data_IF_103745796234
#
_entry.id   IF_103745796234
#
_cell.length_a   1.000
_cell.length_b   1.000
_cell.length_c   1.000
_cell.angle_alpha   90.00
_cell.angle_beta   90.00
_cell.angle_gamma   90.00
#
_symmetry.space_group_name_H-M   'P 1'
#
loop_
_entity.id
_entity.type
_entity.pdbx_description
1 polymer ?
#
# COMPACT_ATOMS: atom_id res chain seq x y z
N UNK A 1 32.41 18.55 -1.09
CA UNK A 1 30.87 18.80 -1.62
C UNK A 1 29.96 18.72 -0.34
N UNK A 2 29.52 20.39 -0.02
CA UNK A 2 29.19 21.05 -1.02
C UNK A 2 28.50 22.56 -0.11
N UNK A 3 28.22 22.69 0.85
CA UNK A 3 26.97 23.36 1.65
C UNK A 3 27.41 23.32 3.08
N UNK A 4 28.42 24.34 3.44
CA UNK A 4 29.05 24.36 4.96
C UNK A 4 27.60 24.91 5.85
N UNK A 5 26.52 25.29 5.67
CA UNK A 5 25.25 25.63 6.50
C UNK A 5 24.29 24.44 6.14
N UNK A 6 23.61 24.18 7.18
CA UNK A 6 22.55 23.45 7.02
C UNK A 6 21.19 24.15 6.50
N UNK A 7 21.17 24.87 6.29
CA UNK A 7 19.92 25.69 5.99
C UNK A 7 20.20 26.13 4.69
N UNK A 8 21.18 25.68 4.14
CA UNK A 8 21.19 26.14 2.65
C UNK A 8 21.25 24.75 1.77
N UNK A 9 21.58 23.42 2.57
CA UNK A 9 20.92 22.42 2.28
C UNK A 9 19.73 21.95 2.23
N UNK A 10 19.02 22.74 3.33
CA UNK A 10 17.43 22.50 3.51
C UNK A 10 16.87 23.34 2.42
N UNK A 11 17.46 24.43 2.22
CA UNK A 11 16.63 25.33 0.84
C UNK A 11 16.84 24.32 -0.12
N UNK A 12 17.71 23.91 -0.32
CA UNK A 12 18.18 23.06 -1.40
C UNK A 12 16.89 21.97 -1.90
N UNK A 13 16.90 21.21 -0.72
CA UNK A 13 16.34 19.80 -1.18
C UNK A 13 14.53 20.00 -0.23
N UNK A 14 14.17 21.17 0.49
CA UNK A 14 12.55 21.24 0.58
C UNK A 14 11.83 21.15 -1.13
N UNK A 15 12.16 22.15 -2.08
CA UNK A 15 11.39 22.01 -3.34
C UNK A 15 11.30 20.67 -4.07
N UNK A 16 12.43 20.06 -3.84
CA UNK A 16 12.38 18.79 -4.65
C UNK A 16 11.86 17.96 -3.71
N UNK A 17 11.70 17.58 -2.68
CA UNK A 17 10.71 16.91 -2.01
C UNK A 17 9.15 17.53 -2.01
N UNK A 18 8.99 18.40 -1.83
CA UNK A 18 7.57 19.01 -2.05
C UNK A 18 7.15 18.39 -4.11
N UNK A 19 7.93 18.89 -4.67
CA UNK A 19 8.10 18.37 -6.24
C UNK A 19 7.37 16.72 -6.53
N UNK A 20 8.61 16.05 -5.40
CA UNK A 20 8.15 14.87 -5.52
C UNK A 20 6.84 14.30 -4.75
N UNK A 21 6.58 15.14 -3.37
CA UNK A 21 5.25 14.82 -3.01
C UNK A 21 3.91 14.76 -3.96
N UNK A 22 4.50 16.07 -4.38
CA UNK A 22 3.15 15.91 -5.47
C UNK A 22 3.09 15.34 -6.18
N UNK A 23 4.44 15.06 -7.02
CA UNK A 23 3.87 13.78 -8.13
C UNK A 23 3.40 12.83 -7.22
N UNK A 24 3.34 12.02 -6.52
CA UNK A 24 2.89 10.87 -5.77
C UNK A 24 1.29 11.36 -5.58
N UNK A 25 1.12 12.59 -5.12
CA UNK A 25 -0.33 12.66 -5.45
C UNK A 25 -1.02 12.49 -6.57
N UNK A 26 -0.17 13.54 -7.86
CA UNK A 26 -0.62 12.83 -9.45
C UNK A 26 -0.20 11.14 -9.48
N UNK A 27 0.49 10.77 -8.78
CA UNK A 27 0.05 9.40 -9.44
C UNK A 27 -1.21 8.59 -8.98
N UNK A 28 -1.00 9.02 -7.67
CA UNK A 28 -2.44 8.41 -7.03
C UNK A 28 -3.91 9.10 -7.72
N UNK A 29 -3.94 10.31 -8.43
CA UNK A 29 -4.46 10.76 -8.99
C UNK A 29 -4.62 10.13 -10.26
N UNK A 30 -3.73 9.85 -11.49
CA UNK A 30 -3.89 9.01 -12.64
C UNK A 30 -4.23 8.13 -12.57
N UNK A 31 -4.21 7.23 -11.41
CA UNK A 31 -4.57 5.40 -11.05
C UNK A 31 -6.25 5.43 -10.73
N UNK A 32 -6.62 6.51 -10.34
CA UNK A 32 -8.13 6.48 -10.40
C UNK A 32 -8.81 7.24 -11.52
N UNK A 33 -8.16 7.80 -12.09
CA UNK A 33 -8.92 8.27 -13.35
C UNK A 33 -8.86 7.57 -13.92
N UNK A 34 -7.34 6.64 -14.48
CA UNK A 34 -7.42 5.61 -15.63
C UNK A 34 -8.86 4.61 -15.30
N UNK A 35 -9.26 4.46 -13.80
CA UNK A 35 -10.40 3.67 -13.36
C UNK A 35 -11.68 3.99 -13.45
N UNK A 36 -11.86 5.18 -13.99
CA UNK A 36 -12.91 6.02 -14.14
C UNK A 36 -13.76 6.81 -12.52
N UNK A 37 -12.76 6.43 -11.99
CA UNK A 37 -12.95 7.54 -10.99
C UNK A 37 -12.55 8.68 -9.93
N UNK A 38 -12.90 9.37 -10.88
CA UNK A 38 -12.70 10.63 -10.92
C UNK A 38 -12.51 11.65 -9.40
N UNK A 39 -13.78 11.52 -9.24
CA UNK A 39 -14.45 12.06 -7.81
C UNK A 39 -13.29 11.87 -6.50
N UNK A 40 -12.86 10.18 -6.57
CA UNK A 40 -12.13 9.58 -5.72
C UNK A 40 -10.52 9.72 -6.07
N UNK A 41 -10.31 9.99 -7.35
CA UNK A 41 -9.05 10.52 -7.40
C UNK A 41 -8.39 12.03 -6.50
N UNK A 42 -9.24 12.84 -6.67
CA UNK A 42 -9.14 14.28 -6.11
C UNK A 42 -9.03 14.07 -5.21
N UNK A 43 -10.33 13.01 -4.41
CA UNK A 43 -10.33 13.34 -2.95
C UNK A 43 -9.13 12.08 -2.12
N UNK A 44 -8.75 11.71 -2.92
CA UNK A 44 -7.02 11.02 -2.31
C UNK A 44 -6.01 11.71 -2.28
N UNK A 45 -6.12 12.63 -3.62
CA UNK A 45 -5.01 13.32 -3.43
C UNK A 45 -5.02 14.56 -2.57
N UNK A 46 -6.53 14.99 -2.60
CA UNK A 46 -6.11 15.76 -1.59
C UNK A 46 -5.76 15.98 0.03
N UNK A 47 -6.21 14.34 -0.02
CA UNK A 47 -6.38 13.54 1.52
C UNK A 47 -4.64 13.40 1.80
N UNK A 48 -4.03 12.83 0.67
CA UNK A 48 -2.62 12.70 0.91
C UNK A 48 -1.81 14.15 0.96
N UNK A 49 -2.16 15.16 0.21
CA UNK A 49 -1.71 16.38 0.30
C UNK A 49 -2.25 17.20 1.77
N UNK A 50 -2.78 16.71 2.38
CA UNK A 50 -4.12 17.47 3.32
C UNK A 50 -3.79 16.66 4.70
N UNK A 51 -2.80 16.06 4.42
CA UNK A 51 -3.08 15.33 5.90
C UNK A 51 -2.19 15.35 6.58
N UNK A 52 -2.56 16.06 7.49
CA UNK A 52 -1.55 16.37 8.88
C UNK A 52 0.62 15.29 9.16
N UNK A 53 0.18 14.60 9.02
CA UNK A 53 1.21 13.96 8.77
C UNK A 53 1.94 13.90 7.58
N UNK A 54 1.80 14.55 6.45
CA UNK A 54 2.05 14.17 5.04
C UNK A 54 2.89 15.69 5.63
N UNK A 55 1.61 16.93 5.79
CA UNK A 55 2.36 18.28 6.17
C UNK A 55 3.27 18.00 7.05
N UNK A 56 3.68 17.54 8.03
CA UNK A 56 4.39 17.88 9.16
C UNK A 56 5.92 16.49 8.52
N UNK A 57 5.98 15.96 7.76
CA UNK A 57 6.98 15.08 7.60
C UNK A 57 7.98 15.62 6.07
N UNK A 58 6.57 17.12 5.55
CA UNK A 58 7.02 18.06 5.04
C UNK A 58 7.95 19.21 5.37
N UNK A 59 7.90 19.18 6.02
CA UNK A 59 9.08 20.35 7.33
C UNK A 59 10.10 19.57 7.85
N UNK A 60 10.27 18.47 8.21
CA UNK A 60 11.50 17.98 8.14
C UNK A 60 11.69 17.03 7.56
N UNK A 61 11.51 17.34 6.06
CA UNK A 61 12.58 17.33 4.25
C UNK A 61 12.95 15.48 4.45
N UNK A 62 11.75 15.01 4.89
CA UNK A 62 12.71 13.61 5.19
C UNK A 62 13.02 12.52 3.50
N UNK A 63 13.84 11.92 3.36
CA UNK A 63 13.97 11.25 1.80
C UNK A 63 12.94 10.07 1.85
N UNK A 64 12.22 9.86 2.64
CA UNK A 64 11.19 8.83 2.87
C UNK A 64 9.65 9.24 1.72
N UNK A 65 9.75 10.64 0.84
CA UNK A 65 8.84 10.61 0.02
C UNK A 65 9.37 10.33 -1.56
N UNK A 66 11.06 10.51 -1.64
CA UNK A 66 11.41 9.70 -2.93
C UNK A 66 11.42 8.54 -2.96
N UNK A 67 11.62 8.11 -1.67
CA UNK A 67 11.71 6.43 -1.86
C UNK A 67 9.87 5.94 -2.21
N UNK A 68 8.95 6.70 -1.56
CA UNK A 68 7.51 6.31 -1.45
C UNK A 68 7.06 6.22 -3.22
N UNK A 69 7.37 7.58 -3.56
CA UNK A 69 7.02 7.64 -5.09
C UNK A 69 8.44 6.85 -6.16
N UNK A 70 9.00 6.33 -6.10
CA UNK A 70 9.47 5.40 -6.62
C UNK A 70 8.87 3.82 -6.59
N UNK A 71 8.42 3.64 -5.02
CA UNK A 71 7.92 2.18 -5.16
C UNK A 71 6.15 2.47 -5.90
N UNK A 72 5.87 3.52 -5.64
CA UNK A 72 4.35 3.78 -6.44
C UNK A 72 4.67 3.31 -7.91
N UNK A 73 5.40 4.49 -8.30
CA UNK A 73 5.96 4.29 -9.71
C UNK A 73 5.74 2.75 -10.09
N UNK A 74 6.87 1.98 -9.22
CA UNK A 74 6.68 0.75 -9.40
C UNK A 74 5.83 -0.21 -9.98
N UNK A 75 4.89 0.16 -8.24
CA UNK A 75 3.42 -0.69 -8.80
C UNK A 75 2.99 -0.80 -9.49
N UNK A 76 3.18 1.17 -9.89
CA UNK A 76 1.95 0.92 -11.13
C UNK A 76 2.75 0.85 -12.66
N UNK A 77 3.71 0.27 -12.93
CA UNK A 77 4.49 0.08 -13.99
C UNK A 77 4.71 -1.38 -14.38
N UNK A 78 4.17 -1.94 -13.01
CA UNK A 78 4.53 -3.88 -12.40
C UNK A 78 3.64 -4.51 -13.84
N UNK A 79 1.89 -3.94 -14.14
CA UNK A 79 1.18 -4.59 -15.27
C UNK A 79 1.53 -4.41 -16.42
N UNK A 80 2.15 -3.34 -16.73
CA UNK A 80 2.48 -2.62 -18.38
C UNK A 80 4.05 -3.31 -18.87
N UNK A 81 5.15 -3.19 -17.93
CA UNK A 81 6.13 -2.73 -18.30
C UNK A 81 6.81 -3.56 -16.89
N UNK A 82 7.01 -4.87 -16.59
CA UNK A 82 7.81 -5.58 -15.64
C UNK A 82 9.50 -5.16 -15.33
N UNK A 83 9.84 -5.03 -16.52
CA UNK A 83 11.59 -4.34 -16.38
C UNK A 83 11.89 -3.46 -15.77
N UNK A 84 11.23 -2.21 -15.80
CA UNK A 84 10.90 -1.09 -15.60
C UNK A 84 10.53 -1.55 -14.33
N UNK A 85 9.45 -1.95 -13.79
CA UNK A 85 9.02 -1.53 -12.22
C UNK A 85 9.90 -2.02 -11.60
N UNK A 86 11.00 -3.17 -11.97
CA UNK A 86 12.10 -3.72 -11.49
C UNK A 86 12.88 -2.97 -10.50
N UNK A 87 13.17 -2.09 -12.18
CA UNK A 87 14.35 -0.89 -12.05
C UNK A 87 13.98 -0.21 -11.20
N UNK A 88 12.72 0.79 -10.83
CA UNK A 88 12.05 2.02 -10.23
C UNK A 88 12.05 0.79 -8.47
N UNK A 89 12.09 -0.20 -8.16
CA UNK A 89 11.59 -0.82 -6.99
C UNK A 89 13.35 -1.20 -6.77
N UNK A 90 13.94 -1.46 -7.33
CA UNK A 90 15.98 -1.23 -7.43
C UNK A 90 16.00 -0.08 -6.77
N UNK A 91 15.61 1.49 -7.29
CA UNK A 91 16.14 2.55 -6.71
C UNK A 91 15.50 3.24 -5.49
N UNK A 92 14.16 2.96 -5.38
CA UNK A 92 13.37 2.58 -3.97
C UNK A 92 14.38 1.57 -2.64
N UNK A 93 14.71 0.25 -3.01
CA UNK A 93 15.32 -0.34 -1.94
C UNK A 93 17.39 0.24 -2.22
N UNK A 94 17.72 1.04 -2.94
CA UNK A 94 18.70 1.69 -2.69
C UNK A 94 18.88 3.42 -1.45
N UNK A 95 17.66 3.68 -1.64
CA UNK A 95 17.36 5.00 -0.77
C UNK A 95 16.83 4.11 0.57
N UNK A 96 15.88 3.47 0.49
CA UNK A 96 15.45 2.43 1.98
C UNK A 96 15.82 1.05 1.91
N UNK A 97 16.30 0.63 2.99
CA UNK A 97 16.68 -0.88 3.14
C UNK A 97 15.48 -1.36 3.43
N UNK A 98 14.53 -0.84 4.55
CA UNK A 98 13.06 -1.37 4.60
C UNK A 98 12.37 -1.96 3.57
N UNK A 99 12.90 -1.32 2.07
CA UNK A 99 12.20 -2.31 0.91
C UNK A 99 12.30 -3.59 0.79
N UNK A 100 13.45 -4.03 1.55
CA UNK A 100 14.11 -5.86 1.47
C UNK A 100 12.74 -6.46 1.63
N UNK A 101 11.98 -5.95 2.71
CA UNK A 101 10.51 -6.58 2.97
C UNK A 101 9.54 -6.86 1.95
N UNK A 102 9.80 -5.85 1.14
CA UNK A 102 9.16 -6.22 -0.73
C UNK A 102 9.44 -6.91 -1.63
N UNK A 103 11.15 -7.45 -1.11
CA UNK A 103 11.42 -7.76 -2.37
C UNK A 103 10.92 -9.24 -3.03
N UNK A 104 10.66 -10.63 -1.55
CA UNK A 104 9.87 -11.83 -1.82
C UNK A 104 8.28 -11.58 -2.32
N UNK A 105 7.98 -10.61 -2.01
CA UNK A 105 6.79 -10.16 -2.81
C UNK A 105 6.59 -10.15 -4.46
N UNK A 106 7.49 -8.92 -5.01
CA UNK A 106 8.01 -8.72 -6.23
C UNK A 106 8.05 -10.55 -6.91
N UNK A 107 9.52 -11.03 -6.08
CA UNK A 107 9.95 -12.36 -6.69
C UNK A 107 8.57 -12.94 -6.94
N UNK A 108 7.35 -13.39 -6.39
CA UNK A 108 6.62 -13.89 -6.17
C UNK A 108 5.64 -13.67 -6.97
N UNK A 109 5.42 -12.46 -7.51
CA UNK A 109 5.17 -11.89 -9.10
C UNK A 109 5.61 -12.12 -10.28
N UNK A 110 6.86 -11.97 -10.28
CA UNK A 110 7.98 -12.45 -11.44
C UNK A 110 7.12 -14.03 -11.77
N UNK A 111 8.02 -14.74 -10.69
CA UNK A 111 7.53 -16.17 -10.67
C UNK A 111 6.17 -16.09 -11.23
N UNK A 112 5.08 -15.93 -10.74
CA UNK A 112 3.97 -16.09 -11.17
C UNK A 112 3.09 -15.23 -12.52
N UNK A 113 4.12 -14.79 -13.09
CA UNK A 113 3.90 -13.97 -14.52
C UNK A 113 4.66 -14.30 -15.27
N UNK A 114 5.49 -15.38 -15.43
CA UNK A 114 5.94 -15.90 -16.50
C UNK A 114 5.65 -16.90 -17.12
N UNK A 115 5.19 -16.90 -18.34
CA UNK A 115 4.86 -18.15 -19.20
C UNK A 115 5.83 -19.02 -19.74
N UNK A 116 7.26 -18.86 -20.13
CA UNK A 116 8.07 -19.72 -20.56
C UNK A 116 8.78 -20.51 -19.28
N UNK A 117 9.83 -19.79 -18.93
CA UNK A 117 11.15 -20.23 -17.84
C UNK A 117 11.02 -19.45 -16.55
N UNK A 118 10.20 -19.79 -15.71
CA UNK A 118 10.04 -19.08 -14.10
C UNK A 118 11.04 -19.00 -13.77
N UNK A 119 11.92 -19.99 -13.49
CA UNK A 119 13.40 -19.59 -12.78
C UNK A 119 14.13 -18.67 -13.55
N UNK A 120 14.24 -18.44 -14.83
CA UNK A 120 15.24 -17.70 -15.77
C UNK A 120 14.26 -16.07 -15.07
N UNK A 121 13.05 -16.06 -15.55
CA UNK A 121 13.00 -14.54 -15.30
C UNK A 121 12.46 -14.02 -13.70
N UNK A 122 12.60 -14.76 -12.61
CA UNK A 122 13.01 -14.76 -11.35
C UNK A 122 14.05 -14.31 -11.09
N UNK A 123 15.19 -14.96 -11.85
CA UNK A 123 16.41 -14.28 -11.37
C UNK A 123 16.74 -13.09 -12.42
N UNK A 124 16.39 -12.89 -13.37
CA UNK A 124 16.34 -11.48 -14.48
C UNK A 124 15.36 -10.81 -12.86
N UNK A 125 14.66 -10.85 -12.58
CA UNK A 125 14.26 -9.77 -11.84
C UNK A 125 14.75 -9.45 -10.05
N UNK A 126 15.33 -10.63 -10.00
CA UNK A 126 16.49 -10.38 -8.71
C UNK A 126 17.86 -9.66 -9.05
N UNK A 127 18.08 -9.92 -9.66
CA UNK A 127 19.77 -9.16 -10.66
C UNK A 127 19.15 -7.71 -10.87
N UNK A 128 17.92 -7.12 -11.73
CA UNK A 128 17.38 -5.89 -11.73
C UNK A 128 16.87 -5.33 -10.41
N UNK A 129 16.58 -5.81 -9.64
CA UNK A 129 16.20 -5.14 -8.51
C UNK A 129 17.53 -4.88 -7.08
N UNK A 130 18.70 -6.01 -7.66
CA UNK A 130 20.33 -5.65 -7.07
C UNK A 130 20.71 -4.98 -7.55
N UNK A 131 20.38 -4.51 -8.69
CA UNK A 131 21.69 -4.16 -9.59
C UNK A 131 22.09 -2.30 -9.11
N UNK A 132 20.70 -1.73 -8.48
CA UNK A 132 21.07 0.09 -8.20
C UNK A 132 22.00 -0.39 -6.69
N UNK A 133 21.25 -1.11 -5.29
CA UNK A 133 21.58 -0.87 -4.30
C UNK A 133 22.91 -1.59 -4.11
N UNK A 134 23.58 -2.76 -5.59
CA UNK A 134 24.67 -3.36 -5.57
C UNK A 134 25.58 -2.20 -6.17
N UNK A 135 25.30 -1.60 -6.99
CA UNK A 135 26.31 -0.70 -7.69
C UNK A 135 26.67 0.30 -6.66
N UNK A 136 25.69 1.17 -5.71
CA UNK A 136 25.89 2.08 -5.12
C UNK A 136 26.58 1.74 -3.64
N UNK A 137 26.39 0.45 -3.19
CA UNK A 137 27.05 0.03 -2.31
C UNK A 137 28.46 -0.82 -2.30
N UNK A 138 28.58 -0.77 -3.62
CA UNK A 138 30.13 -1.17 -3.88
C UNK A 138 31.29 -0.29 -3.67
N UNK A 139 31.46 1.07 -3.61
CA UNK A 139 32.33 1.87 -3.07
C UNK A 139 32.36 1.47 -1.63
N UNK A 140 31.55 1.44 -1.10
CA UNK A 140 31.56 1.33 0.74
C UNK A 140 31.81 0.10 1.03
N UNK A 141 31.38 -0.61 0.58
CA UNK A 141 31.76 -2.37 0.44
C UNK A 141 33.82 -2.48 0.41
N UNK A 142 34.38 -2.11 -0.96
CA UNK A 142 35.44 -2.04 -0.93
C UNK A 142 36.13 -1.20 -0.15
N UNK A 143 35.91 0.03 0.30
CA UNK A 143 36.80 1.25 1.22
C UNK A 143 36.38 0.49 2.41
N UNK A 144 35.59 0.06 3.27
CA UNK A 144 35.43 -0.81 4.60
C UNK A 144 33.85 -2.11 3.88
N UNK A 145 34.64 -3.01 4.20
CA UNK A 145 33.01 -4.33 4.51
C UNK A 145 32.56 -4.04 5.67
N UNK A 146 33.71 -4.43 7.07
CA UNK A 146 32.93 -4.53 8.26
C UNK A 146 32.17 -3.17 8.59
N UNK A 147 32.74 -2.59 8.19
CA UNK A 147 31.60 -1.42 8.72
C UNK A 147 30.61 -0.86 8.22
N UNK A 148 30.28 -1.10 6.83
CA UNK A 148 29.59 -1.42 6.11
C UNK A 148 28.41 -2.15 6.47
N UNK A 149 28.89 -3.41 6.79
CA UNK A 149 27.93 -4.67 7.04
C UNK A 149 26.71 -4.12 8.66
N UNK A 150 28.10 -3.51 9.64
CA UNK A 150 27.86 -3.24 10.56
C UNK A 150 26.64 -2.02 10.56
N UNK A 151 26.75 -1.11 9.83
CA UNK A 151 25.75 -0.16 9.68
C UNK A 151 24.38 -0.49 8.72
N UNK A 152 24.39 -1.66 7.92
CA UNK A 152 22.92 -2.22 8.12
C UNK A 152 22.38 -3.18 8.85
N UNK A 153 23.08 -3.87 9.98
CA UNK A 153 22.94 -4.44 10.85
C UNK A 153 22.51 -3.74 12.55
N UNK A 154 22.69 -2.67 11.57
CA UNK A 154 22.64 -1.64 13.14
C UNK A 154 21.26 -0.74 13.04
N UNK A 155 20.24 -1.30 11.93
CA UNK A 155 18.92 -0.60 11.97
C UNK A 155 17.78 -1.66 12.96
N UNK A 156 18.56 -2.99 12.63
CA UNK A 156 18.17 -4.45 12.78
C UNK A 156 18.27 -4.70 14.78
N UNK A 157 19.50 -4.09 14.92
CA UNK A 157 19.46 -3.90 16.48
C UNK A 157 19.41 -3.14 17.18
N UNK A 158 18.97 -2.32 16.98
CA UNK A 158 18.13 -0.55 17.67
C UNK A 158 17.49 -1.28 18.66
N UNK A 159 17.47 -0.88 19.42
CA UNK A 159 16.68 -0.68 20.65
C UNK A 159 15.79 0.49 20.88
N UNK A 160 14.35 0.17 21.18
CA UNK A 160 13.21 1.49 20.79
C UNK A 160 13.21 2.50 21.75
N UNK A 161 14.63 2.23 23.16
CA UNK A 161 14.79 2.89 24.09
C UNK A 161 15.06 4.92 23.89
N UNK A 162 15.51 5.04 22.90
CA UNK A 162 16.03 6.42 22.80
C UNK A 162 15.33 7.24 22.67
N UNK A 163 14.26 7.68 21.78
CA UNK A 163 13.72 9.37 21.71
C UNK A 163 12.34 9.62 21.06
N UNK A 164 11.70 8.37 21.46
CA UNK A 164 10.12 9.30 21.08
C UNK A 164 9.32 7.42 22.15
N UNK A 165 8.75 8.04 23.34
CA UNK A 165 7.84 7.21 23.77
C UNK A 165 6.47 7.10 23.17
N UNK A 166 6.62 6.57 21.48
CA UNK A 166 6.03 6.00 20.97
C UNK A 166 5.24 4.74 21.41
N UNK A 167 3.90 4.86 21.85
CA UNK A 167 3.90 2.99 22.16
C UNK A 167 3.34 2.07 20.82
N UNK A 168 4.29 1.45 20.38
CA UNK A 168 4.89 0.39 19.39
C UNK A 168 4.34 -0.93 19.92
N UNK A 169 4.26 -2.04 19.25
CA UNK A 169 3.73 -3.10 20.10
C UNK A 169 4.99 -3.65 20.38
N UNK A 170 6.67 -3.54 20.05
CA UNK A 170 7.55 -4.34 20.74
C UNK A 170 7.95 -3.39 21.88
N UNK A 171 7.47 -2.21 22.16
CA UNK A 171 7.67 -1.16 23.50
C UNK A 171 6.62 -1.80 24.72
N UNK A 172 5.52 -2.45 24.02
CA UNK A 172 4.49 -2.89 24.97
C UNK A 172 4.84 -4.16 25.54
N UNK A 173 5.34 -4.77 24.69
CA UNK A 173 6.02 -6.39 24.89
C UNK A 173 6.86 -6.16 25.68
N UNK A 174 8.08 -5.29 25.53
CA UNK A 174 9.23 -5.45 26.38
C UNK A 174 8.72 -4.79 27.54
N UNK A 175 7.47 -3.87 27.90
CA UNK A 175 7.30 -3.68 29.01
C UNK A 175 6.39 -4.54 29.71
N UNK A 176 5.87 -5.77 29.20
CA UNK A 176 5.23 -7.21 29.79
C UNK A 176 6.17 -8.14 30.18
N UNK A 177 7.40 -8.01 28.68
CA UNK A 177 8.46 -9.15 29.15
C UNK A 177 9.70 -8.27 28.89
N UNK A 178 10.52 -7.91 30.08
CA UNK A 178 12.03 -7.42 29.69
C UNK A 178 13.51 -7.90 28.79
N UNK A 179 12.74 -9.35 28.49
CA UNK A 179 13.81 -10.60 27.96
C UNK A 179 13.01 -9.88 26.15
N UNK A 180 12.58 -9.46 26.24
CA UNK A 180 12.09 -9.71 24.67
C UNK A 180 11.85 -8.14 24.27
N UNK A 181 13.55 -7.37 23.85
CA UNK A 181 14.31 -6.66 23.07
C UNK A 181 14.52 -7.07 21.99
N UNK A 182 14.86 -6.15 20.56
CA UNK A 182 15.89 -6.17 19.71
C UNK A 182 15.09 -7.29 18.83
N UNK A 183 16.17 -8.39 18.24
CA UNK A 183 15.15 -9.03 17.19
C UNK A 183 13.70 -9.56 17.38
N UNK A 184 13.84 -10.47 19.00
CA UNK A 184 12.78 -10.89 19.26
C UNK A 184 11.71 -10.24 19.56
N UNK A 185 11.68 -8.81 19.53
CA UNK A 185 10.26 -7.60 19.43
C UNK A 185 9.75 -7.88 17.63
N UNK A 186 10.80 -7.67 17.15
CA UNK A 186 10.51 -7.77 15.86
C UNK A 186 10.09 -9.34 15.44
N UNK A 187 9.71 -10.08 15.87
CA UNK A 187 8.80 -11.36 15.37
C UNK A 187 7.83 -11.68 14.99
N UNK A 188 6.68 -10.58 15.90
CA UNK A 188 5.26 -10.32 14.90
C UNK A 188 5.13 -9.77 14.36
N UNK A 189 5.73 -9.12 13.23
CA UNK A 189 6.19 -8.15 12.28
C UNK A 189 6.43 -9.20 11.30
N UNK A 190 7.63 -9.81 11.69
CA UNK A 190 7.48 -11.05 10.41
C UNK A 190 6.48 -11.96 10.10
N UNK A 191 6.54 -12.42 11.50
CA UNK A 191 4.98 -13.34 11.06
C UNK A 191 3.96 -12.52 10.38
N UNK A 192 3.42 -11.31 11.20
CA UNK A 192 2.83 -10.92 9.76
C UNK A 192 3.24 -10.98 8.32
N UNK A 193 3.79 -10.97 7.92
CA UNK A 193 4.95 -10.53 6.40
C UNK A 193 5.09 -11.94 6.15
N UNK A 194 4.84 -13.16 7.04
CA UNK A 194 5.08 -14.16 6.33
C UNK A 194 3.84 -14.73 6.22
N UNK A 195 2.81 -14.40 6.79
CA UNK A 195 1.66 -14.44 6.12
C UNK A 195 0.91 -13.54 5.05
N UNK A 196 1.59 -12.78 4.85
CA UNK A 196 1.30 -11.87 3.44
C UNK A 196 2.28 -12.71 2.68
N UNK A 197 2.89 -13.05 2.73
CA UNK A 197 3.85 -13.50 1.42
C UNK A 197 3.34 -15.17 1.25
N UNK A 198 2.40 -15.76 2.07
CA UNK A 198 1.88 -17.41 1.84
C UNK A 198 0.76 -16.76 1.17
N UNK A 199 0.05 -15.56 1.62
CA UNK A 199 -1.22 -15.16 1.10
C UNK A 199 -1.00 -14.94 -0.63
N UNK A 200 -0.28 -14.53 -0.69
CA UNK A 200 0.35 -13.91 -1.98
C UNK A 200 0.84 -15.09 -2.93
N UNK A 201 1.39 -15.79 -2.33
CA UNK A 201 1.68 -17.61 -3.14
C UNK A 201 0.71 -18.16 -3.71
N UNK A 202 -0.40 -17.81 -2.86
CA UNK A 202 -1.51 -18.97 -2.94
C UNK A 202 -2.27 -17.75 -3.92
N UNK A 203 -1.87 -16.99 -4.80
CA UNK A 203 -2.56 -16.36 -6.04
C UNK A 203 -4.08 -15.30 -4.96
N UNK A 204 -4.45 -15.03 -3.89
CA UNK A 204 -5.20 -15.07 -3.23
C UNK A 204 -5.69 -13.40 -3.02
N UNK A 205 -4.01 -12.43 -3.52
CA UNK A 205 -3.98 -11.21 -3.79
C UNK A 205 -4.15 -11.18 -5.28
N UNK A 206 -5.00 -10.98 -5.95
CA UNK A 206 -4.79 -10.29 -7.38
C UNK A 206 -4.38 -8.70 -6.81
N UNK A 207 -3.42 -8.26 -7.51
CA UNK A 207 -2.81 -6.73 -7.27
C UNK A 207 -3.64 -5.97 -6.66
N UNK A 208 -4.89 -5.49 -7.38
CA UNK A 208 -5.93 -4.80 -7.44
C UNK A 208 -7.35 -5.53 -7.32
N UNK A 209 -7.65 -7.02 -6.79
CA UNK A 209 -8.92 -7.56 -7.38
C UNK A 209 -9.36 -8.38 -6.73
N UNK A 210 -9.74 -8.77 -5.37
CA UNK A 210 -10.48 -9.09 -4.11
C UNK A 210 -11.20 -8.07 -3.29
N UNK A 211 -10.85 -6.94 -3.45
CA UNK A 211 -12.55 -5.95 -2.39
C UNK A 211 -13.58 -6.49 -3.09
N UNK A 212 -13.72 -7.12 -4.12
CA UNK A 212 -15.47 -6.95 -4.52
C UNK A 212 -15.83 -8.58 -4.73
N UNK A 213 -15.02 -9.64 -4.21
CA UNK A 213 -15.23 -11.11 -3.90
C UNK A 213 -15.67 -11.21 -2.61
N UNK A 214 -14.94 -10.55 -1.64
CA UNK A 214 -14.74 -10.78 -0.39
C UNK A 214 -16.78 -10.41 -0.23
N UNK A 215 -17.07 -8.70 -0.47
CA UNK A 215 -18.34 -7.93 -0.47
C UNK A 215 -19.29 -9.39 -0.61
N UNK A 216 -18.89 -10.04 -1.77
CA UNK A 216 -20.06 -11.17 -2.58
C UNK A 216 -20.11 -12.08 -1.81
N UNK A 217 -19.24 -12.98 -1.06
CA UNK A 217 -19.48 -13.73 -0.12
C UNK A 217 -20.36 -13.49 1.32
N UNK A 218 -19.92 -12.36 1.73
CA UNK A 218 -20.62 -11.49 3.06
C UNK A 218 -22.19 -11.08 2.41
N UNK A 219 -22.25 -10.62 1.37
CA UNK A 219 -23.58 -10.65 1.28
C UNK A 219 -24.29 -12.10 0.59
N UNK A 220 -23.78 -13.33 0.15
CA UNK A 220 -24.20 -14.10 0.05
C UNK A 220 -24.52 -15.11 1.31
N UNK A 221 -23.70 -15.10 2.26
CA UNK A 221 -24.41 -15.35 3.65
C UNK A 221 -25.16 -14.56 4.59
N UNK A 222 -24.93 -13.47 4.39
CA UNK A 222 -26.24 -12.56 4.82
C UNK A 222 -27.74 -13.12 4.38
N UNK A 223 -27.64 -13.61 2.73
CA UNK A 223 -29.11 -14.12 2.59
C UNK A 223 -29.83 -15.53 3.11
N UNK A 224 -28.40 -16.42 3.15
CA UNK A 224 -28.95 -17.68 3.94
C UNK A 224 -29.58 -17.55 5.23
N UNK A 225 -29.49 -16.18 5.89
CA UNK A 225 -29.44 -15.90 7.27
C UNK A 225 -31.43 -15.09 7.58
N UNK A 226 -31.78 -15.21 6.39
CA UNK A 226 -33.27 -14.68 6.35
C UNK A 226 -34.00 -15.81 6.38
N UNK A 227 -35.27 -15.87 7.62
CA UNK A 227 -36.35 -16.72 7.81
C UNK A 227 -37.25 -17.31 6.36
N UNK A 228 -37.27 -18.67 5.87
CA UNK A 228 -38.22 -18.47 5.16
C UNK A 228 -39.86 -18.02 5.84
N UNK A 229 -40.46 -17.55 5.22
CA UNK A 229 -42.02 -17.42 5.27
C UNK A 229 -42.65 -16.01 4.57
N UNK A 230 -43.03 -15.69 3.55
CA UNK A 230 -44.46 -16.20 3.59
C UNK A 230 -44.69 -16.64 2.12
N UNK A 231 -45.51 -17.87 2.35
CA UNK A 231 -46.10 -17.80 0.49
C UNK A 231 -47.43 -17.32 0.38
N UNK A 232 -47.92 -16.07 -0.16
CA UNK A 232 -48.60 -15.13 -0.02
C UNK A 232 -49.71 -14.64 -1.98
N UNK A 233 -50.28 -15.76 -2.69
CA UNK A 233 -50.45 -15.58 -4.11
C UNK A 233 -51.93 -14.40 -3.44
N UNK A 234 -51.22 -13.34 -4.25
CA UNK A 234 -52.73 -11.90 -4.59
C UNK A 234 -52.24 -11.02 -5.65
N UNK A 235 -53.07 -11.92 -6.91
CA UNK A 235 -53.86 -11.03 -7.94
C UNK A 235 -53.91 -9.35 -8.52
N UNK A 236 -53.37 -9.70 -9.51
CA UNK A 236 -53.18 -8.22 -10.66
C UNK A 236 -54.85 -7.42 -10.26
N UNK A 237 -54.92 -5.98 -10.05
CA UNK A 237 -55.88 -5.23 -10.16
C UNK A 237 -55.47 -3.59 -10.41
N UNK A 238 -55.84 -3.06 -11.37
CA UNK A 238 -55.38 -1.81 -11.85
C UNK A 238 -56.32 -0.77 -11.13
N UNK A 239 -55.77 0.97 -10.39
CA UNK A 239 -56.30 2.28 -10.85
C UNK A 239 -55.04 3.07 -9.96
N UNK A 240 -55.21 4.41 -10.64
CA UNK A 240 -54.70 5.43 -10.19
C UNK A 240 -55.75 6.31 -9.59
N UNK A 241 -55.68 7.62 -8.86
CA UNK A 241 -54.60 8.06 -8.31
C UNK A 241 -55.54 9.04 -6.91
N UNK A 242 -54.71 9.18 -5.72
CA UNK A 242 -54.97 10.35 -4.56
C UNK A 242 -53.81 10.11 -3.41
N UNK A 243 -53.46 11.33 -3.33
CA UNK A 243 -53.09 12.57 -2.91
C UNK A 243 -53.42 11.94 -0.79
N UNK A 244 -52.21 11.93 -0.07
CA UNK A 244 -52.16 12.12 1.71
C UNK A 244 -51.22 12.39 1.66
N UNK A 245 -50.58 13.62 2.16
CA UNK A 245 -49.56 14.28 2.95
C UNK A 245 -49.65 13.77 4.18
N UNK A 246 -48.89 12.89 5.24
CA UNK A 246 -48.70 13.23 6.47
C UNK A 246 -47.15 13.12 7.17
N UNK A 247 -47.19 13.81 7.95
CA UNK A 247 -46.13 13.75 8.54
C UNK A 247 -45.46 13.05 9.52
N UNK A 248 -43.54 12.95 9.35
CA UNK A 248 -43.15 11.87 10.64
C UNK A 248 -41.70 11.63 9.21
N UNK A 249 -41.05 12.54 9.10
CA UNK A 249 -39.60 12.44 9.20
C UNK A 249 -38.67 11.62 10.10
N UNK A 250 -38.97 10.41 10.26
CA UNK A 250 -38.40 9.48 11.03
C UNK A 250 -36.70 9.23 10.69
N UNK A 251 -35.58 9.59 11.27
CA UNK A 251 -34.16 9.64 10.78
C UNK A 251 -34.00 7.60 10.72
N UNK A 252 -33.77 6.94 9.54
CA UNK A 252 -33.44 5.64 9.43
C UNK A 252 -33.28 5.51 8.43
N UNK A 253 -32.22 4.68 7.94
CA UNK A 253 -32.23 3.70 6.28
C UNK A 253 -31.18 4.63 5.55
N UNK A 254 -30.08 5.08 5.77
CA UNK A 254 -28.83 5.32 4.53
C UNK A 254 -28.05 3.73 4.39
N UNK A 255 -29.11 3.14 3.63
CA UNK A 255 -28.23 1.77 2.95
C UNK A 255 -28.79 1.46 1.86
N UNK A 256 -28.68 0.24 1.23
CA UNK A 256 -29.11 -0.41 0.51
C UNK A 256 -29.32 -0.14 -0.99
N UNK A 257 -29.45 1.43 -1.34
CA UNK A 257 -30.12 1.45 -3.00
C UNK A 257 -29.11 1.82 -3.92
N UNK A 258 -27.44 2.38 -3.40
CA UNK A 258 -26.59 2.17 -4.34
C UNK A 258 -25.97 1.12 -5.41
N UNK A 259 -26.53 -0.22 -4.92
CA UNK A 259 -25.86 -1.24 -5.82
C UNK A 259 -26.05 -1.95 -6.73
N UNK A 260 -27.50 -1.93 -6.65
CA UNK A 260 -28.62 -2.13 -7.80
C UNK A 260 -27.97 -1.57 -9.43
N UNK A 261 -27.65 -0.40 -9.58
CA UNK A 261 -27.92 0.64 -10.68
C UNK A 261 -26.44 0.14 -11.45
N UNK A 262 -25.84 -0.17 -10.78
CA UNK A 262 -24.48 -0.30 -11.62
C UNK A 262 -24.18 -1.73 -12.39
N UNK A 263 -25.21 -2.80 -12.06
CA UNK A 263 -24.93 -3.83 -12.67
C UNK A 263 -26.24 -3.75 -14.07
N UNK A 264 -27.18 -3.04 -14.18
CA UNK A 264 -27.67 -3.06 -15.18
C UNK A 264 -27.80 -2.16 -16.73
N UNK A 265 -26.57 -1.68 -16.85
CA UNK A 265 -26.14 -0.63 -17.94
C UNK A 265 -24.91 -1.56 -18.62
N UNK A 266 -25.01 -2.55 -18.84
CA UNK A 266 -24.39 -3.07 -19.85
C UNK A 266 -24.87 -4.48 -20.64
N UNK A 267 -26.27 -4.96 -20.61
CA UNK A 267 -26.44 -5.71 -21.60
C UNK A 267 -27.66 -4.43 -22.23
N UNK A 268 -27.39 -3.80 -23.51
CA UNK A 268 -27.11 -3.78 -24.81
C UNK A 268 -26.43 -3.72 -25.96
#
# INVERSE_FOLDING_TARGET
MGFQDYSDWISLWRPIFLMVNIGIAGLIFYHFYNHKLFIFGWLAALLWLLNRWMLYVSIDANLDFIAIFFLILSLMLLPKQKSTAFLMFSLFLGIKQIAIFLLPLYLIWAWQSSEDNPVKDTFIALLLILVIPGITSLPFILWNAEGFFKSILFSATINPDGHVNAPSLDGLITLSNPDFVGIKAKLPMVLVMSLVFLSAMKRQIGIYTRGCHQLSQITAAARSIAPRKFTGSLIVGRRHPSILLESGKEIRGFNVVLCTNICHTHEQ
#
